data_IF_226191095546
#
_entry.id   IF_226191095546
#
_cell.length_a   1.000
_cell.length_b   1.000
_cell.length_c   1.000
_cell.angle_alpha   90.00
_cell.angle_beta   90.00
_cell.angle_gamma   90.00
#
_symmetry.space_group_name_H-M   'P 1'
#
loop_
_entity.id
_entity.type
_entity.pdbx_description
1 polymer ?
#
# COMPACT_ATOMS: atom_id res chain seq x y z
N UNK A 1 -2.90 41.38 -11.55
CA UNK A 1 -2.84 39.95 -10.53
C UNK A 1 -3.89 39.26 -10.46
N UNK A 2 -4.10 38.73 -10.75
CA UNK A 2 -5.02 37.41 -10.72
C UNK A 2 -5.02 36.74 -9.68
N UNK A 3 -6.32 37.02 -8.67
CA UNK A 3 -6.67 36.48 -7.39
C UNK A 3 -6.73 34.51 -7.44
N UNK A 4 -5.72 34.07 -7.05
CA UNK A 4 -6.17 32.58 -7.30
C UNK A 4 -7.00 32.19 -5.51
N UNK A 5 -8.05 31.42 -6.50
CA UNK A 5 -9.32 31.25 -5.48
C UNK A 5 -8.91 29.88 -4.51
N UNK A 6 -8.74 29.92 -3.12
CA UNK A 6 -8.77 29.12 -2.59
C UNK A 6 -9.98 27.77 -2.81
N UNK A 7 -9.51 27.04 -3.70
CA UNK A 7 -10.70 25.60 -4.12
C UNK A 7 -10.27 25.28 -5.76
N UNK A 8 -9.44 25.63 -6.21
CA UNK A 8 -8.91 25.34 -7.90
C UNK A 8 -8.38 24.11 -7.55
N UNK A 9 -8.48 23.08 -8.81
CA UNK A 9 -8.45 21.73 -9.07
C UNK A 9 -6.85 21.97 -8.89
N UNK A 10 -5.91 23.16 -9.14
CA UNK A 10 -4.52 22.82 -9.70
C UNK A 10 -3.85 22.52 -7.80
N UNK A 11 -4.63 23.33 -7.01
CA UNK A 11 -4.44 23.36 -5.66
C UNK A 11 -4.53 22.07 -5.26
N UNK A 12 -5.36 21.13 -5.33
CA UNK A 12 -5.95 19.72 -4.96
C UNK A 12 -4.71 18.88 -5.64
N UNK A 13 -4.73 18.86 -6.96
CA UNK A 13 -3.77 18.24 -8.14
C UNK A 13 -1.72 18.68 -7.93
N UNK A 14 -2.18 19.54 -7.60
CA UNK A 14 -0.81 20.15 -6.95
C UNK A 14 0.05 19.61 -5.51
N UNK A 15 -0.60 19.42 -4.98
CA UNK A 15 -1.19 18.85 -3.15
C UNK A 15 -0.86 17.31 -3.23
N UNK A 16 -1.54 17.06 -4.02
CA UNK A 16 -2.04 15.29 -4.65
C UNK A 16 -0.31 15.21 -5.19
N UNK A 17 -0.34 15.74 -5.93
CA UNK A 17 1.49 15.65 -6.67
C UNK A 17 2.56 15.52 -5.89
N UNK A 18 2.06 16.54 -4.69
CA UNK A 18 3.44 16.26 -3.50
C UNK A 18 3.61 15.49 -2.54
N UNK A 19 2.52 15.19 -2.08
CA UNK A 19 2.45 13.82 -1.56
C UNK A 19 2.85 12.44 -2.68
N UNK A 20 2.45 12.78 -3.92
CA UNK A 20 2.92 11.70 -4.50
C UNK A 20 4.32 11.82 -4.89
N UNK A 21 4.94 12.79 -4.74
CA UNK A 21 6.23 13.02 -4.61
C UNK A 21 7.38 12.47 -3.58
N UNK A 22 6.50 12.33 -2.22
CA UNK A 22 7.47 12.16 -0.79
C UNK A 22 7.32 10.63 -1.04
N UNK A 23 8.41 9.91 -2.01
CA UNK A 23 9.06 8.26 -1.99
C UNK A 23 9.55 8.01 -0.59
N UNK A 24 9.59 8.66 0.28
CA UNK A 24 10.10 8.37 1.70
C UNK A 24 8.44 8.05 2.46
N UNK A 25 7.59 9.00 2.23
CA UNK A 25 6.46 8.60 3.13
C UNK A 25 5.71 7.77 2.56
N UNK A 26 5.30 7.35 1.05
CA UNK A 26 4.75 5.89 0.56
C UNK A 26 5.67 4.85 1.02
N UNK A 27 7.02 4.78 0.86
CA UNK A 27 7.49 3.53 1.34
C UNK A 27 7.34 3.15 2.64
N UNK A 28 7.23 4.53 3.79
CA UNK A 28 6.77 3.99 5.56
C UNK A 28 5.55 3.77 5.56
N UNK A 29 4.87 3.94 4.68
CA UNK A 29 3.35 3.68 4.41
C UNK A 29 3.27 2.08 3.98
N UNK A 30 3.77 1.63 2.83
CA UNK A 30 3.76 0.47 2.80
C UNK A 30 4.57 -0.58 3.31
N UNK A 31 5.41 0.16 4.34
CA UNK A 31 5.91 -0.82 5.41
C UNK A 31 5.36 -0.76 6.54
N UNK A 32 4.13 -0.44 6.46
CA UNK A 32 3.18 -0.02 7.49
C UNK A 32 1.93 -1.02 7.35
N UNK A 33 1.50 -1.12 6.10
CA UNK A 33 0.73 -2.25 5.18
C UNK A 33 1.73 -2.94 5.11
N UNK A 34 2.37 -3.86 4.90
CA UNK A 34 3.07 -5.14 5.44
C UNK A 34 3.41 -5.76 6.82
N UNK A 35 2.97 -5.23 7.66
CA UNK A 35 2.71 -5.21 8.98
C UNK A 35 1.34 -5.70 9.60
N UNK A 36 0.54 -5.47 8.89
CA UNK A 36 -1.26 -5.74 8.33
C UNK A 36 -1.15 -7.40 8.29
N UNK A 37 -0.88 -8.11 7.50
CA UNK A 37 -0.65 -9.63 6.69
C UNK A 37 0.06 -10.41 8.08
N UNK A 38 1.40 -9.74 8.17
CA UNK A 38 2.38 -10.25 9.31
C UNK A 38 1.53 -10.38 10.43
N UNK A 39 1.06 -9.81 11.02
CA UNK A 39 0.34 -9.85 12.34
C UNK A 39 -1.06 -10.35 11.97
N UNK A 40 -1.63 -10.63 10.94
CA UNK A 40 -2.61 -12.03 10.91
C UNK A 40 -2.44 -13.35 10.64
N UNK A 41 -1.25 -13.34 10.19
CA UNK A 41 -0.26 -14.92 10.41
C UNK A 41 0.01 -14.99 11.56
N UNK A 42 0.75 -14.14 12.22
CA UNK A 42 0.82 -14.33 13.56
C UNK A 42 -0.10 -14.96 14.61
N UNK A 43 -1.17 -14.19 14.57
CA UNK A 43 -1.98 -14.25 15.30
C UNK A 43 -2.79 -15.30 14.79
N UNK A 44 -2.76 -16.14 13.55
CA UNK A 44 -3.52 -17.00 12.73
C UNK A 44 -2.46 -18.69 13.80
N UNK A 45 -1.37 -18.23 13.54
CA UNK A 45 -0.42 -19.27 14.09
C UNK A 45 -0.13 -19.40 15.20
N UNK A 46 -0.48 -18.39 16.15
CA UNK A 46 0.06 -18.82 17.70
C UNK A 46 -1.42 -18.14 18.57
N UNK A 47 -2.04 -17.43 17.98
CA UNK A 47 -3.55 -17.17 18.85
C UNK A 47 -4.48 -18.04 18.94
N UNK A 48 -4.94 -18.04 17.50
CA UNK A 48 -5.94 -18.83 17.36
C UNK A 48 -5.74 -20.47 16.02
N UNK A 49 -5.33 -20.64 16.03
CA UNK A 49 -4.49 -21.86 15.66
C UNK A 49 -5.26 -22.67 15.92
N UNK A 50 -5.61 -23.58 16.91
CA UNK A 50 -6.79 -24.70 17.11
C UNK A 50 -7.97 -24.32 16.72
N UNK A 51 -8.40 -22.64 17.08
CA UNK A 51 -9.98 -22.51 17.08
C UNK A 51 -10.40 -22.29 15.20
N UNK A 52 -9.10 -22.19 14.47
CA UNK A 52 -9.28 -21.84 13.25
C UNK A 52 -9.13 -23.40 12.47
N UNK A 53 -8.48 -24.53 12.71
CA UNK A 53 -9.05 -26.05 12.65
C UNK A 53 -9.66 -26.39 12.92
N UNK A 54 -10.82 -26.15 14.14
CA UNK A 54 -12.12 -26.70 14.16
C UNK A 54 -13.17 -26.32 12.91
N UNK A 55 -13.15 -26.09 12.27
CA UNK A 55 -14.31 -25.91 10.61
C UNK A 55 -13.39 -25.11 9.62
N UNK A 56 -13.43 -26.10 8.46
CA UNK A 56 -12.76 -26.16 7.63
C UNK A 56 -13.43 -24.59 6.73
N UNK A 57 -14.71 -23.85 6.67
CA UNK A 57 -15.02 -22.71 6.72
C UNK A 57 -14.08 -21.73 7.08
N UNK A 58 -13.51 -21.78 8.77
CA UNK A 58 -12.71 -21.03 9.16
C UNK A 58 -11.91 -21.03 8.79
N UNK A 59 -11.06 -22.02 8.35
CA UNK A 59 -9.19 -21.70 7.49
C UNK A 59 -9.89 -21.37 6.36
N UNK A 60 -11.03 -21.64 5.52
CA UNK A 60 -10.67 -20.46 4.27
C UNK A 60 -11.25 -19.29 4.68
N UNK A 61 -11.76 -18.69 5.32
CA UNK A 61 -12.16 -17.15 5.52
C UNK A 61 -10.75 -16.60 6.37
N UNK A 62 -10.05 -17.51 7.46
CA UNK A 62 -8.82 -16.75 7.69
C UNK A 62 -7.90 -16.53 6.74
N UNK A 63 -7.73 -17.89 6.45
CA UNK A 63 -6.42 -18.33 5.34
C UNK A 63 -6.88 -16.93 3.76
N UNK A 64 -8.10 -17.40 3.40
CA UNK A 64 -8.13 -16.57 2.61
C UNK A 64 -8.15 -15.32 2.35
N UNK A 65 -8.38 -14.66 3.60
CA UNK A 65 -8.11 -13.28 4.00
C UNK A 65 -6.60 -12.90 4.19
N UNK A 66 -6.15 -13.69 5.07
CA UNK A 66 -4.31 -13.14 4.60
C UNK A 66 -3.84 -13.26 3.32
N UNK A 67 -4.26 -14.28 2.67
CA UNK A 67 -4.02 -14.48 1.10
C UNK A 67 -3.95 -12.93 0.56
N UNK A 68 -5.46 -12.72 0.60
CA UNK A 68 -5.68 -11.46 -0.11
C UNK A 68 -4.93 -10.43 0.14
N UNK A 69 -5.09 -10.19 1.81
CA UNK A 69 -4.33 -9.34 2.28
C UNK A 69 -3.13 -9.03 1.42
N UNK A 70 -2.17 -10.23 1.38
CA UNK A 70 -0.84 -10.38 1.04
C UNK A 70 -1.06 -10.10 0.01
N UNK A 71 -1.65 -10.83 -1.23
CA UNK A 71 -1.65 -10.23 -2.41
C UNK A 71 -1.91 -8.75 -2.59
N UNK A 72 -2.94 -8.49 -1.78
CA UNK A 72 -3.15 -6.66 -2.41
C UNK A 72 -1.92 -6.05 -1.56
N UNK A 73 -1.17 -6.30 -0.69
CA UNK A 73 0.00 -5.40 -0.48
C UNK A 73 1.52 -5.56 -1.39
N UNK A 74 1.73 -7.10 -2.31
CA UNK A 74 1.91 -7.08 -3.22
C UNK A 74 2.12 -6.35 -4.19
N UNK A 75 0.92 -6.02 -4.74
CA UNK A 75 0.39 -5.08 -6.01
C UNK A 75 0.71 -3.99 -5.18
N UNK A 76 0.25 -3.38 -4.33
CA UNK A 76 0.57 -1.97 -3.88
C UNK A 76 2.26 -1.83 -3.82
N UNK A 77 3.31 -2.62 -3.54
CA UNK A 77 4.73 -2.87 -3.91
C UNK A 77 4.72 -2.72 -5.20
N UNK A 78 4.29 -3.23 -5.90
CA UNK A 78 4.74 -3.65 -7.60
C UNK A 78 4.35 -2.36 -8.02
N UNK A 79 3.05 -1.38 -7.58
CA UNK A 79 2.89 -0.31 -8.18
C UNK A 79 4.21 0.83 -7.88
N UNK A 80 4.41 0.96 -6.71
CA UNK A 80 5.42 1.70 -6.10
C UNK A 80 6.55 1.17 -6.98
N UNK A 81 7.23 0.26 -7.45
CA UNK A 81 8.58 0.06 -7.78
C UNK A 81 8.30 0.56 -9.35
N UNK A 82 7.15 0.05 -10.06
CA UNK A 82 6.67 0.60 -11.66
C UNK A 82 7.22 2.22 -11.57
N UNK A 83 6.26 3.08 -10.03
CA UNK A 83 6.27 4.26 -10.28
C UNK A 83 7.93 4.84 -10.05
N UNK A 84 8.73 4.31 -9.11
CA UNK A 84 10.19 4.26 -9.14
C UNK A 84 10.57 4.09 -10.63
N UNK A 85 10.20 3.12 -11.04
CA UNK A 85 11.06 3.26 -12.59
C UNK A 85 10.60 4.20 -13.55
N UNK A 86 9.36 4.68 -13.40
CA UNK A 86 9.14 5.75 -14.07
C UNK A 86 10.03 7.02 -13.94
N UNK A 87 9.72 7.23 -12.91
CA UNK A 87 10.70 8.55 -12.38
C UNK A 87 12.06 8.25 -12.41
N UNK A 88 12.45 7.35 -12.19
CA UNK A 88 14.37 7.47 -12.96
C UNK A 88 14.31 7.77 -14.41
N UNK A 89 13.29 6.58 -15.18
CA UNK A 89 13.48 6.91 -16.46
C UNK A 89 13.45 8.28 -16.99
N UNK A 90 12.52 9.29 -16.73
CA UNK A 90 11.98 10.57 -16.81
C UNK A 90 13.59 11.23 -16.75
N UNK A 91 13.74 10.64 -15.08
CA UNK A 91 15.24 11.47 -15.18
C UNK A 91 16.40 11.41 -15.93
N UNK A 92 16.56 10.26 -16.72
CA UNK A 92 17.47 10.05 -17.70
C UNK A 92 17.36 11.04 -19.05
N UNK A 93 16.19 11.06 -18.93
CA UNK A 93 15.30 11.62 -20.24
C UNK A 93 15.93 13.07 -20.76
N UNK A 94 16.39 14.06 -19.62
CA UNK A 94 16.32 14.90 -19.40
C UNK A 94 17.99 15.64 -19.08
N UNK A 95 19.12 14.58 -19.14
CA UNK A 95 19.90 14.97 -19.06
C UNK A 95 21.33 14.21 -20.34
#
# INVERSE_FOLDING_TARGET
MKNKEPGSWDASTGLARAILHDRTERRKWMGRMVLVPLGMLAVGLWVIDAWIWESPWRVLFWWGGCAVATVMVMLFAMYDALAVIREEREKHKDS
#
